data_IF_080171336173
#
_entry.id   IF_080171336173
#
_cell.length_a   1.000
_cell.length_b   1.000
_cell.length_c   1.000
_cell.angle_alpha   90.00
_cell.angle_beta   90.00
_cell.angle_gamma   90.00
#
_symmetry.space_group_name_H-M   'P 1'
#
loop_
_entity.id
_entity.type
_entity.pdbx_description
1 polymer ?
#
# COMPACT_ATOMS: atom_id res chain seq x y z
N UNK A 1 -1.39 -11.99 6.78
CA UNK A 1 -1.63 -12.84 4.97
C UNK A 1 -2.65 -12.52 4.43
N UNK A 2 -2.93 -12.97 3.21
CA UNK A 2 -3.99 -12.73 2.79
C UNK A 2 -5.16 -14.43 2.71
N UNK A 3 -6.49 -14.05 2.88
CA UNK A 3 -7.54 -15.35 3.74
C UNK A 3 -7.10 -16.80 2.58
N UNK A 4 -6.67 -16.63 1.21
CA UNK A 4 -5.98 -17.10 0.56
C UNK A 4 -5.06 -18.01 0.13
N UNK A 5 -4.00 -17.12 0.70
CA UNK A 5 -2.42 -17.84 1.44
C UNK A 5 -2.85 -18.82 2.50
N UNK A 6 -3.68 -18.69 2.86
CA UNK A 6 -4.07 -19.16 4.01
C UNK A 6 -4.98 -20.57 4.27
N UNK A 7 -5.66 -20.65 2.98
CA UNK A 7 -6.25 -22.22 2.67
C UNK A 7 -4.94 -22.76 1.70
N UNK A 8 -4.49 -22.30 0.90
CA UNK A 8 -3.70 -23.30 0.17
C UNK A 8 -2.13 -23.91 0.87
N UNK A 9 -2.05 -22.77 1.22
CA UNK A 9 -0.52 -22.97 2.54
C UNK A 9 -0.53 -23.85 3.64
N UNK A 10 -0.07 -24.89 3.74
CA UNK A 10 -0.32 -25.45 5.63
C UNK A 10 1.66 -25.54 5.44
N UNK A 11 2.17 -26.10 6.76
CA UNK A 11 3.23 -26.17 7.03
C UNK A 11 3.74 -27.54 6.79
N UNK A 12 2.39 -28.48 7.12
CA UNK A 12 2.52 -30.13 6.63
C UNK A 12 2.66 -30.23 5.19
N UNK A 13 1.58 -29.28 4.08
CA UNK A 13 2.11 -29.44 2.72
C UNK A 13 3.41 -28.77 2.09
N UNK A 14 4.21 -27.95 2.93
CA UNK A 14 5.69 -27.06 2.47
C UNK A 14 6.23 -28.25 2.45
N UNK A 15 5.75 -29.10 4.10
CA UNK A 15 7.61 -30.45 4.15
C UNK A 15 7.30 -31.45 3.24
N UNK A 16 5.90 -31.66 2.76
CA UNK A 16 6.30 -32.70 1.50
C UNK A 16 6.96 -32.26 0.36
N UNK A 17 6.68 -31.02 0.08
CA UNK A 17 7.52 -30.17 -1.41
C UNK A 17 8.74 -30.51 -1.21
N UNK A 18 9.45 -31.01 -2.53
CA UNK A 18 10.21 -31.96 -2.93
C UNK A 18 11.65 -30.77 -2.86
N UNK A 19 12.60 -31.71 -2.95
CA UNK A 19 13.96 -30.73 -2.20
C UNK A 19 14.79 -29.85 -3.21
N UNK A 20 14.32 -29.97 -4.89
CA UNK A 20 14.73 -29.50 -5.41
C UNK A 20 14.26 -27.96 -5.47
N UNK A 21 12.52 -28.06 -5.47
CA UNK A 21 12.09 -26.66 -5.36
C UNK A 21 12.43 -25.98 -4.11
N UNK A 22 12.47 -26.49 -3.35
CA UNK A 22 13.00 -25.73 -1.72
C UNK A 22 14.12 -24.72 -1.48
N UNK A 23 14.92 -25.63 -2.54
CA UNK A 23 16.47 -25.16 -2.21
C UNK A 23 16.52 -23.60 -3.43
N UNK A 24 16.09 -23.99 -4.60
CA UNK A 24 15.61 -23.45 -5.38
C UNK A 24 15.25 -21.53 -5.16
N UNK A 25 13.95 -22.09 -4.50
CA UNK A 25 13.54 -20.82 -3.68
C UNK A 25 14.05 -20.32 -2.51
N UNK A 26 14.75 -20.95 -1.59
CA UNK A 26 15.76 -20.11 -0.82
C UNK A 26 17.00 -19.83 -1.15
N UNK A 27 17.77 -20.39 -2.50
CA UNK A 27 18.97 -19.69 -2.96
C UNK A 27 18.29 -17.96 -3.36
N UNK A 28 16.80 -18.23 -4.35
CA UNK A 28 16.58 -17.21 -5.07
C UNK A 28 16.32 -16.16 -4.42
N UNK A 29 16.10 -16.67 -2.71
CA UNK A 29 15.61 -15.39 -1.88
C UNK A 29 16.63 -15.20 -1.04
N UNK A 30 17.90 -15.78 -1.26
CA UNK A 30 19.56 -15.36 -0.59
C UNK A 30 19.95 -14.27 -1.47
N UNK A 31 19.44 -14.50 -3.41
CA UNK A 31 20.21 -13.36 -3.64
C UNK A 31 19.52 -12.17 -3.78
N UNK A 32 17.96 -12.12 -3.82
CA UNK A 32 17.28 -11.63 -3.49
C UNK A 32 17.89 -10.47 -2.11
N UNK A 33 18.69 -10.85 -1.29
CA UNK A 33 18.85 -10.47 0.02
C UNK A 33 20.64 -9.98 -0.52
N UNK A 34 21.42 -10.55 -1.15
CA UNK A 34 22.58 -9.85 -1.43
C UNK A 34 22.39 -8.59 -2.25
N UNK A 35 21.25 -8.46 -3.04
CA UNK A 35 20.64 -6.92 -3.83
C UNK A 35 20.02 -5.92 -3.27
N UNK A 36 19.67 -6.57 -1.58
CA UNK A 36 20.10 -5.03 -0.70
C UNK A 36 18.06 -5.09 -0.73
N UNK A 37 17.44 -6.27 -0.84
CA UNK A 37 15.72 -5.94 -0.92
C UNK A 37 15.13 -5.83 0.36
N UNK A 38 14.45 -5.10 0.72
CA UNK A 38 13.42 -4.60 1.41
C UNK A 38 13.57 -5.98 2.21
N UNK A 39 12.93 -6.78 3.69
CA UNK A 39 12.61 -7.87 3.91
C UNK A 39 11.04 -8.27 3.95
N UNK A 40 10.42 -7.20 4.19
CA UNK A 40 8.81 -7.20 3.08
C UNK A 40 8.79 -7.71 1.98
N UNK A 41 9.35 -7.58 1.08
CA UNK A 41 9.68 -7.83 -0.51
C UNK A 41 10.40 -9.38 -0.48
N UNK A 42 11.22 -9.52 0.35
CA UNK A 42 11.81 -11.11 0.55
C UNK A 42 10.47 -12.19 0.78
N UNK A 43 10.17 -11.61 2.16
CA UNK A 43 8.70 -12.30 2.76
C UNK A 43 7.42 -12.68 1.71
N UNK A 44 7.28 -11.38 1.35
CA UNK A 44 6.04 -11.54 -0.04
C UNK A 44 6.70 -12.29 -1.60
N UNK A 45 7.92 -12.29 -1.91
CA UNK A 45 8.47 -13.70 -2.86
C UNK A 45 7.85 -14.45 -2.23
N UNK A 46 8.62 -15.18 -0.77
CA UNK A 46 8.51 -16.74 -0.19
C UNK A 46 7.02 -16.68 -0.18
N UNK A 47 6.15 -16.07 0.17
CA UNK A 47 4.86 -16.26 0.39
C UNK A 47 4.17 -17.05 -1.02
N UNK A 48 4.55 -15.50 -2.21
CA UNK A 48 3.86 -16.27 -3.58
C UNK A 48 4.80 -17.40 -4.21
N UNK A 49 5.82 -17.86 -3.85
CA UNK A 49 6.65 -18.81 -4.16
C UNK A 49 6.10 -19.84 -3.87
N UNK A 50 6.15 -19.80 -2.74
CA UNK A 50 5.22 -21.50 -1.95
C UNK A 50 3.91 -21.82 -2.05
N UNK A 51 2.61 -20.57 -2.98
CA UNK A 51 1.51 -20.63 -3.77
C UNK A 51 1.76 -21.54 -5.28
N UNK A 52 2.40 -21.29 -5.40
CA UNK A 52 3.10 -22.17 -7.13
C UNK A 52 3.70 -23.81 -6.47
N UNK A 53 4.49 -23.87 -5.56
CA UNK A 53 5.23 -25.28 -5.04
C UNK A 53 3.87 -25.75 -4.10
N UNK A 54 3.12 -25.30 -3.53
CA UNK A 54 1.80 -26.63 -3.38
C UNK A 54 1.49 -26.68 -4.88
N UNK A 55 0.95 -25.72 -5.50
CA UNK A 55 0.27 -26.00 -6.73
C UNK A 55 0.92 -27.22 -7.43
N UNK A 56 2.63 -27.30 -7.28
CA UNK A 56 3.36 -28.50 -8.35
C UNK A 56 2.91 -29.37 -7.26
N UNK A 57 3.06 -29.29 -5.84
CA UNK A 57 2.88 -30.78 -5.18
C UNK A 57 1.64 -31.55 -5.51
N UNK A 58 0.67 -30.55 -5.45
CA UNK A 58 -1.03 -31.15 -5.44
C UNK A 58 -1.66 -31.34 -6.77
N UNK A 59 -0.91 -30.90 -8.29
CA UNK A 59 -1.65 -30.55 -9.10
C UNK A 59 -0.20 -32.07 -10.73
N UNK A 60 0.66 -31.60 -10.03
CA UNK A 60 2.08 -31.65 -11.08
C UNK A 60 2.81 -33.06 -10.17
N UNK A 61 2.18 -34.05 -9.36
CA UNK A 61 3.15 -34.89 -8.97
C UNK A 61 4.37 -34.45 -8.38
N UNK A 62 4.22 -33.54 -7.58
CA UNK A 62 5.79 -32.79 -6.81
C UNK A 62 6.44 -33.08 -7.42
N UNK A 63 6.56 -32.78 -9.02
CA UNK A 63 7.99 -32.81 -10.05
C UNK A 63 8.81 -31.36 -9.68
N UNK A 64 10.22 -31.36 -10.03
CA UNK A 64 11.07 -30.80 -10.00
C UNK A 64 10.66 -29.86 -10.81
N UNK A 65 10.77 -28.30 -10.53
CA UNK A 65 10.61 -27.07 -11.74
C UNK A 65 11.01 -26.87 -12.96
N UNK A 66 12.37 -27.46 -13.15
CA UNK A 66 12.65 -27.72 -14.51
C UNK A 66 12.35 -28.76 -15.77
N UNK A 67 11.31 -29.80 -15.01
CA UNK A 67 10.47 -30.65 -15.67
C UNK A 67 9.44 -29.98 -16.21
N UNK A 68 9.00 -28.54 -15.79
CA UNK A 68 7.68 -27.78 -16.33
C UNK A 68 7.87 -27.15 -17.83
N UNK A 69 6.82 -26.91 -18.13
CA UNK A 69 6.62 -26.70 -19.34
C UNK A 69 6.01 -25.49 -19.34
N UNK A 70 5.89 -24.49 -20.81
CA UNK A 70 4.59 -23.34 -20.74
C UNK A 70 3.57 -23.86 -20.11
N UNK A 71 2.81 -25.16 -20.80
CA UNK A 71 1.85 -25.41 -20.53
C UNK A 71 1.36 -25.48 -19.42
N UNK A 72 2.39 -26.13 -18.16
CA UNK A 72 2.37 -26.30 -16.58
C UNK A 72 1.51 -24.83 -16.36
N UNK A 73 2.91 -23.49 -15.93
CA UNK A 73 2.44 -22.34 -16.21
C UNK A 73 1.17 -21.93 -16.55
N UNK A 74 1.20 -21.85 -17.77
CA UNK A 74 -0.26 -21.39 -18.11
C UNK A 74 -1.43 -22.12 -17.41
N UNK A 75 -1.60 -23.48 -17.03
CA UNK A 75 -2.26 -24.18 -15.76
C UNK A 75 -2.42 -23.41 -15.07
N UNK A 76 -1.20 -23.49 -13.90
CA UNK A 76 -1.33 -22.98 -13.02
C UNK A 76 -2.23 -21.40 -13.01
N UNK A 77 -1.71 -20.42 -13.81
CA UNK A 77 -2.50 -19.37 -13.94
C UNK A 77 -3.97 -19.42 -14.30
N UNK A 78 -4.64 -20.39 -14.72
CA UNK A 78 -6.26 -21.32 -14.98
C UNK A 78 -6.38 -21.41 -13.26
N UNK A 79 -5.56 -21.91 -12.01
CA UNK A 79 -5.71 -22.59 -10.90
C UNK A 79 -6.09 -21.75 -10.36
N UNK A 80 -5.50 -20.75 -10.50
CA UNK A 80 -5.53 -19.49 -9.29
C UNK A 80 -6.39 -18.41 -9.55
N UNK A 81 -6.56 -18.75 -10.75
CA UNK A 81 -8.56 -17.78 -11.37
C UNK A 81 -9.48 -18.40 -10.60
N UNK A 82 -9.30 -20.13 -10.89
CA UNK A 82 -10.37 -20.94 -9.95
C UNK A 82 -10.33 -20.51 -8.74
N UNK A 83 -9.55 -20.86 -7.99
CA UNK A 83 -9.15 -20.07 -6.62
C UNK A 83 -9.78 -18.78 -6.41
N UNK A 84 -10.72 -18.12 -7.28
CA UNK A 84 -11.38 -16.41 -7.20
C UNK A 84 -10.36 -15.65 -7.00
N UNK A 85 -9.15 -15.52 -7.21
CA UNK A 85 -7.86 -14.24 -7.43
C UNK A 85 -8.18 -13.06 -8.56
N UNK A 86 -7.90 -12.07 -7.81
CA UNK A 86 -8.15 -11.29 -9.09
C UNK A 86 -6.82 -11.24 -10.18
N UNK A 87 -6.92 -10.35 -11.26
CA UNK A 87 -6.10 -10.46 -11.93
C UNK A 87 -4.88 -10.08 -11.76
N UNK A 88 -5.04 -8.83 -10.82
CA UNK A 88 -3.87 -8.32 -9.89
C UNK A 88 -3.00 -9.39 -9.19
N UNK A 89 -3.52 -10.21 -8.55
CA UNK A 89 -3.05 -10.99 -7.69
C UNK A 89 -2.53 -12.39 -8.21
N UNK A 90 -3.00 -12.79 -9.39
CA UNK A 90 -2.28 -13.61 -10.36
C UNK A 90 -1.03 -13.31 -11.63
N UNK A 91 -1.28 -11.75 -11.98
CA UNK A 91 -0.13 -11.11 -12.61
C UNK A 91 1.09 -11.19 -11.76
N UNK A 92 0.72 -10.89 -10.14
CA UNK A 92 2.09 -10.77 -9.09
C UNK A 92 2.56 -12.23 -8.93
N UNK A 93 1.83 -12.93 -9.01
CA UNK A 93 2.41 -14.45 -8.38
C UNK A 93 2.68 -15.05 -9.76
N UNK A 94 2.68 -14.81 -11.01
CA UNK A 94 3.10 -15.18 -12.04
C UNK A 94 4.46 -14.34 -12.41
N UNK A 95 4.43 -13.30 -12.07
CA UNK A 95 5.89 -12.43 -11.64
C UNK A 95 6.67 -13.11 -11.28
N UNK A 96 6.36 -13.26 -9.81
CA UNK A 96 7.12 -14.16 -8.72
C UNK A 96 7.76 -15.24 -9.42
N UNK A 97 6.87 -16.16 -9.47
CA UNK A 97 7.46 -17.07 -11.09
C UNK A 97 8.74 -16.65 -12.18
N UNK A 98 8.31 -16.19 -12.69
CA UNK A 98 9.27 -15.16 -13.84
C UNK A 98 10.45 -15.03 -13.18
N UNK A 99 10.37 -14.10 -11.90
CA UNK A 99 11.86 -13.86 -11.20
C UNK A 99 12.66 -14.70 -10.51
N UNK A 100 12.09 -15.71 -10.06
CA UNK A 100 12.60 -16.94 -9.60
C UNK A 100 13.64 -17.73 -11.07
N UNK A 101 12.29 -17.76 -12.11
CA UNK A 101 13.40 -18.62 -13.35
C UNK A 101 13.80 -17.78 -13.57
N UNK A 102 14.13 -16.53 -14.27
CA UNK A 102 15.19 -15.92 -14.81
C UNK A 102 16.43 -16.10 -13.91
N UNK A 103 16.12 -15.95 -12.17
CA UNK A 103 18.00 -16.39 -11.03
C UNK A 103 18.28 -17.66 -11.94
N UNK A 104 17.05 -18.44 -11.96
CA UNK A 104 17.47 -20.07 -12.28
C UNK A 104 18.39 -20.37 -13.37
N UNK A 105 17.61 -19.57 -14.45
CA UNK A 105 18.38 -19.44 -15.96
C UNK A 105 19.68 -18.98 -15.92
N UNK A 106 20.04 -17.66 -14.69
CA UNK A 106 21.38 -17.31 -14.80
C UNK A 106 22.31 -17.90 -14.07
N UNK A 107 22.14 -18.75 -12.98
CA UNK A 107 22.40 -19.11 -12.13
C UNK A 107 23.54 -20.42 -12.59
N UNK A 108 24.59 -20.65 -12.23
CA UNK A 108 26.00 -22.08 -12.20
C UNK A 108 25.07 -23.32 -12.52
N UNK A 109 24.81 -23.19 -10.96
CA UNK A 109 23.93 -24.77 -10.65
C UNK A 109 22.99 -25.28 -11.36
N UNK A 110 21.62 -24.05 -11.57
CA UNK A 110 20.03 -24.23 -11.63
C UNK A 110 20.14 -24.14 -13.47
N UNK A 111 21.20 -23.27 -14.26
CA UNK A 111 21.14 -22.94 -15.80
C UNK A 111 21.71 -24.64 -16.29
N UNK A 112 21.99 -25.00 -15.75
CA UNK A 112 22.28 -26.69 -16.39
C UNK A 112 20.95 -27.50 -16.45
N UNK A 113 20.34 -27.25 -15.98
CA UNK A 113 18.51 -27.67 -15.39
C UNK A 113 17.74 -26.63 -16.05
N UNK A 114 18.19 -25.55 -16.70
CA UNK A 114 16.79 -24.47 -16.53
C UNK A 114 17.38 -23.51 -17.79
N UNK A 115 17.38 -24.08 -18.98
CA UNK A 115 18.31 -23.48 -20.20
C UNK A 115 17.32 -22.30 -21.01
N UNK A 116 15.32 -22.48 -20.47
CA UNK A 116 14.78 -21.55 -21.01
C UNK A 116 13.83 -21.23 -19.75
N UNK A 117 13.37 -19.87 -19.11
CA UNK A 117 12.44 -19.45 -18.58
C UNK A 117 11.00 -19.71 -19.31
N UNK A 118 10.36 -20.44 -19.18
CA UNK A 118 9.29 -21.24 -20.00
C UNK A 118 8.18 -20.45 -19.40
N UNK A 119 7.91 -19.67 -18.07
CA UNK A 119 7.32 -19.05 -17.45
C UNK A 119 7.21 -18.08 -18.07
N UNK A 120 7.93 -16.85 -18.68
CA UNK A 120 8.34 -15.90 -19.25
C UNK A 120 7.84 -15.84 -20.47
N UNK A 121 6.80 -17.34 -21.12
CA UNK A 121 6.72 -16.84 -22.42
C UNK A 121 4.51 -17.29 -22.01
N UNK A 122 4.22 -17.38 -20.45
CA UNK A 122 3.08 -16.91 -20.36
C UNK A 122 2.48 -15.54 -20.23
N UNK A 123 1.42 -15.34 -21.13
CA UNK A 123 1.27 -13.82 -20.81
C UNK A 123 0.33 -13.14 -19.45
N UNK A 124 0.33 -12.68 -18.89
CA UNK A 124 -0.77 -11.68 -17.66
C UNK A 124 -1.91 -11.81 -18.44
N UNK A 125 -2.69 -12.00 -17.02
CA UNK A 125 -3.85 -11.35 -17.58
C UNK A 125 -4.25 -9.53 -17.90
N UNK A 126 -5.30 -9.94 -18.34
CA UNK A 126 -5.47 -8.18 -18.73
C UNK A 126 -5.88 -7.46 -17.46
N UNK A 127 -5.62 -6.56 -16.66
CA UNK A 127 -5.36 -5.75 -15.68
C UNK A 127 -7.14 -5.35 -15.81
N UNK A 128 -7.62 -5.89 -14.84
CA UNK A 128 -9.09 -5.45 -14.36
C UNK A 128 -9.11 -3.93 -13.41
N UNK A 129 -10.25 -3.23 -13.29
CA UNK A 129 -10.47 -2.30 -12.28
C UNK A 129 -10.38 -3.27 -10.95
N UNK A 130 -9.71 -3.38 -9.99
CA UNK A 130 -9.57 -4.57 -8.95
C UNK A 130 -10.42 -4.19 -7.65
N UNK A 131 -11.06 -2.64 -7.49
CA UNK A 131 -11.51 -1.89 -6.63
C UNK A 131 -12.08 -0.53 -6.90
N UNK A 132 -12.98 -0.49 -6.62
CA UNK A 132 -13.57 1.08 -6.30
C UNK A 132 -12.65 1.90 -5.15
N UNK A 133 -12.09 3.01 -5.80
CA UNK A 133 -11.45 3.88 -5.01
C UNK A 133 -12.24 4.95 -4.46
N UNK A 134 -12.58 4.30 -2.73
CA UNK A 134 -13.61 5.33 -1.96
C UNK A 134 -12.78 6.80 -1.71
N UNK A 135 -13.68 7.70 -2.48
CA UNK A 135 -12.81 8.88 -1.93
C UNK A 135 -13.76 9.28 -0.87
N UNK A 136 -13.11 10.14 0.51
CA UNK A 136 -14.22 11.07 1.63
C UNK A 136 -14.51 12.23 0.92
N UNK A 137 -15.47 12.86 1.34
CA UNK A 137 -15.22 14.29 1.36
C UNK A 137 -14.80 15.01 2.08
N UNK A 138 -14.09 16.64 2.06
CA UNK A 138 -13.85 17.19 2.78
C UNK A 138 -15.06 17.22 3.93
N UNK A 139 -16.17 16.78 4.27
CA UNK A 139 -17.42 17.10 5.00
C UNK A 139 -17.00 15.96 5.66
N UNK A 140 -16.44 14.70 6.05
CA UNK A 140 -16.61 13.53 5.97
C UNK A 140 -15.53 13.47 6.80
N UNK A 141 -14.17 13.76 6.32
CA UNK A 141 -13.12 13.81 6.84
C UNK A 141 -12.94 14.93 8.02
N UNK A 142 -13.71 16.21 8.08
CA UNK A 142 -13.88 17.09 8.94
C UNK A 142 -14.85 16.65 10.07
N UNK A 143 -15.89 15.44 9.90
CA UNK A 143 -16.64 15.13 10.69
C UNK A 143 -15.62 14.13 11.59
N UNK A 144 -14.88 13.41 10.88
CA UNK A 144 -13.89 12.00 11.35
C UNK A 144 -13.09 13.09 12.43
N UNK A 145 -12.34 13.89 11.88
CA UNK A 145 -11.57 14.82 12.99
C UNK A 145 -12.44 15.59 14.01
N UNK A 146 -13.38 16.42 13.91
CA UNK A 146 -13.94 16.96 14.89
C UNK A 146 -14.32 15.81 15.95
N UNK A 147 -15.29 14.73 15.25
CA UNK A 147 -15.28 13.53 16.46
C UNK A 147 -14.13 13.23 17.09
N UNK A 148 -13.09 13.02 16.50
CA UNK A 148 -11.59 12.43 17.31
C UNK A 148 -11.41 13.47 18.44
N UNK A 149 -11.36 14.83 17.97
CA UNK A 149 -11.09 15.74 18.83
C UNK A 149 -12.24 16.10 20.10
N UNK A 150 -13.68 15.97 19.68
CA UNK A 150 -14.48 15.79 20.76
C UNK A 150 -14.43 14.57 21.81
N UNK A 151 -14.03 13.50 21.10
CA UNK A 151 -13.35 12.01 22.52
C UNK A 151 -12.12 12.32 22.78
N UNK A 152 -11.25 13.20 22.34
CA UNK A 152 -9.85 13.55 23.31
C UNK A 152 -9.22 12.68 22.86
N UNK A 153 -9.15 12.51 21.44
CA UNK A 153 -8.38 11.29 21.01
C UNK A 153 -7.30 12.01 20.04
N UNK A 154 -6.57 13.12 20.53
CA UNK A 154 -5.86 14.15 19.96
C UNK A 154 -4.93 13.47 18.97
N UNK A 155 -4.30 12.14 19.34
CA UNK A 155 -3.45 11.37 18.60
C UNK A 155 -4.03 11.19 17.07
N UNK A 156 -5.10 10.62 17.17
CA UNK A 156 -5.86 10.33 16.04
C UNK A 156 -6.52 11.33 14.83
N UNK A 157 -6.70 12.58 15.48
CA UNK A 157 -7.15 13.63 15.26
C UNK A 157 -5.91 14.10 14.44
N UNK A 158 -5.07 14.06 15.21
CA UNK A 158 -3.53 14.70 14.63
C UNK A 158 -2.75 13.68 13.09
N UNK A 159 -3.72 12.11 13.32
CA UNK A 159 -3.01 11.33 11.74
C UNK A 159 -3.99 12.07 11.19
N UNK A 160 -5.71 11.97 11.35
CA UNK A 160 -6.31 12.13 10.04
C UNK A 160 -5.88 13.83 9.87
N UNK A 161 -5.64 14.74 10.66
CA UNK A 161 -5.41 16.03 10.02
C UNK A 161 -4.20 15.81 9.17
N UNK A 162 -2.71 14.77 9.43
CA UNK A 162 -1.53 15.11 8.66
C UNK A 162 -1.85 14.29 7.10
N UNK A 163 -2.59 13.18 7.61
CA UNK A 163 -3.06 12.34 6.28
C UNK A 163 -3.86 13.15 5.08
N UNK A 164 -4.51 13.98 5.13
CA UNK A 164 -4.85 14.71 4.49
C UNK A 164 -4.72 16.26 4.07
N UNK A 165 -3.19 16.84 5.03
CA UNK A 165 -2.65 17.80 4.67
C UNK A 165 -1.33 17.47 4.10
N UNK A 166 -1.14 16.08 3.89
CA UNK A 166 0.26 16.03 3.15
C UNK A 166 -0.52 15.26 2.20
N UNK A 167 -1.36 14.20 1.78
CA UNK A 167 -1.40 12.95 0.86
C UNK A 167 -0.41 11.93 0.79
N UNK A 168 0.33 12.30 2.28
CA UNK A 168 1.42 10.97 2.72
C UNK A 168 0.47 9.39 2.64
N UNK A 169 1.63 8.76 2.36
CA UNK A 169 1.35 7.40 2.57
C UNK A 169 1.48 6.82 3.54
N UNK A 170 0.89 6.06 4.43
CA UNK A 170 1.22 5.51 5.76
C UNK A 170 2.31 4.78 6.39
N UNK A 171 3.25 4.63 5.57
CA UNK A 171 4.49 4.40 5.66
C UNK A 171 5.93 5.42 5.77
N UNK A 172 5.12 6.81 5.57
CA UNK A 172 5.97 8.09 5.34
C UNK A 172 5.24 8.77 6.13
N UNK A 173 4.04 8.92 6.81
CA UNK A 173 3.35 9.40 7.95
C UNK A 173 3.63 8.59 9.29
N UNK A 174 4.31 7.35 9.04
CA UNK A 174 4.53 6.63 10.29
C UNK A 174 5.91 6.86 11.02
N UNK A 175 7.04 7.70 9.98
CA UNK A 175 8.51 7.98 9.73
C UNK A 175 8.48 9.15 10.82
N UNK A 176 7.37 9.74 10.86
CA UNK A 176 7.26 11.55 11.49
C UNK A 176 7.65 11.57 13.06
N UNK A 177 8.63 12.04 12.98
CA UNK A 177 8.96 12.31 14.40
C UNK A 177 8.63 13.54 15.19
N UNK A 178 8.31 13.43 16.73
CA UNK A 178 7.86 13.91 17.70
C UNK A 178 7.54 15.66 17.72
N UNK A 179 9.20 15.84 17.24
CA UNK A 179 9.16 17.30 17.48
C UNK A 179 9.69 17.43 15.77
N UNK A 180 8.79 17.50 14.78
CA UNK A 180 8.96 16.94 13.56
C UNK A 180 7.91 18.52 13.15
N UNK A 181 7.51 19.14 13.94
CA UNK A 181 6.12 20.05 13.35
C UNK A 181 5.67 21.54 14.21
N UNK A 182 6.06 22.20 13.75
CA UNK A 182 6.31 23.67 14.37
C UNK A 182 5.91 24.81 13.07
N UNK A 183 5.63 26.07 13.82
CA UNK A 183 4.81 26.48 13.36
C UNK A 183 5.64 27.44 12.25
N UNK A 184 7.29 27.66 12.16
CA UNK A 184 7.56 27.75 11.14
C UNK A 184 7.89 27.51 10.29
N UNK A 185 7.63 25.90 10.17
CA UNK A 185 8.17 25.26 8.99
C UNK A 185 6.82 24.37 8.82
N UNK A 186 6.62 23.90 7.36
CA UNK A 186 5.43 23.49 7.14
C UNK A 186 5.29 21.99 6.14
N UNK A 187 7.12 21.70 6.79
CA UNK A 187 7.69 20.19 6.83
C UNK A 187 7.78 19.45 8.06
N UNK A 188 7.36 18.18 8.37
CA UNK A 188 8.04 16.90 8.79
C UNK A 188 9.32 17.14 8.26
N UNK A 189 10.14 16.37 9.31
CA UNK A 189 11.58 15.76 9.00
C UNK A 189 11.70 15.09 7.91
N UNK A 190 12.67 14.21 7.40
CA UNK A 190 12.64 13.73 6.17
C UNK A 190 12.14 12.67 6.54
N UNK A 191 11.28 11.65 5.35
CA UNK A 191 10.80 10.25 5.43
C UNK A 191 11.33 10.01 4.28
N UNK A 192 11.43 7.97 4.27
CA UNK A 192 11.93 7.50 3.20
C UNK A 192 10.97 6.76 2.50
N UNK A 193 10.13 7.27 1.44
CA UNK A 193 9.12 6.42 0.38
C UNK A 193 9.49 5.11 -0.31
N UNK A 194 8.65 4.90 -1.42
CA UNK A 194 8.73 4.23 -2.31
C UNK A 194 10.69 4.33 -2.93
N UNK A 195 10.94 3.12 -3.06
CA UNK A 195 12.07 3.24 -4.05
C UNK A 195 13.63 3.49 -3.33
N UNK A 196 13.11 3.66 -2.15
CA UNK A 196 14.30 4.90 -0.91
C UNK A 196 14.65 6.57 -1.34
N UNK A 197 13.20 6.38 -2.09
CA UNK A 197 13.34 8.07 -2.39
C UNK A 197 12.91 9.14 -1.07
N UNK A 198 13.90 10.10 -0.81
CA UNK A 198 13.87 10.61 0.30
C UNK A 198 13.12 12.23 0.17
N UNK A 199 11.92 12.41 1.19
CA UNK A 199 11.55 13.60 1.09
C UNK A 199 10.84 14.44 2.17
N UNK A 200 10.33 15.26 2.68
CA UNK A 200 9.34 15.51 4.00
C UNK A 200 7.87 16.12 3.24
N UNK A 201 7.52 15.96 4.53
CA UNK A 201 5.66 15.63 4.27
C UNK A 201 4.95 17.21 4.23
N UNK A 202 4.41 17.91 3.37
CA UNK A 202 3.92 19.16 3.77
C UNK A 202 2.95 19.06 4.52
N UNK A 203 2.49 20.21 5.48
CA UNK A 203 1.47 19.76 6.21
C UNK A 203 0.50 21.34 6.66
N UNK A 204 -0.51 21.70 6.96
CA UNK A 204 -1.03 22.82 7.26
C UNK A 204 -1.79 23.53 8.44
N UNK A 205 -2.81 24.30 8.62
CA UNK A 205 -3.00 24.82 9.72
C UNK A 205 -4.00 23.82 10.30
N UNK A 206 -4.48 22.39 10.12
CA UNK A 206 -5.71 21.09 10.59
C UNK A 206 -4.34 20.28 11.62
N UNK A 207 -3.70 20.16 10.46
CA UNK A 207 -2.05 19.63 10.99
C UNK A 207 -1.77 20.40 12.52
N UNK A 208 -1.53 21.51 12.69
CA UNK A 208 -0.43 22.53 13.58
C UNK A 208 -1.79 22.10 14.47
N UNK A 209 -2.97 22.78 14.64
CA UNK A 209 -3.96 22.38 14.99
C UNK A 209 -4.10 21.45 16.12
N UNK A 210 -4.19 20.21 15.63
CA UNK A 210 -3.99 19.01 16.21
C UNK A 210 -3.18 18.37 17.00
N UNK A 211 -1.58 19.00 15.95
CA UNK A 211 -0.70 18.50 17.28
C UNK A 211 -0.06 19.40 18.41
N UNK A 212 -0.83 21.21 18.15
CA UNK A 212 -0.82 21.35 19.61
C UNK A 212 -1.98 20.74 20.51
N UNK A 213 -2.74 20.32 20.69
CA UNK A 213 -3.47 19.33 21.17
C UNK A 213 -3.02 18.21 21.64
N UNK A 214 -2.77 17.45 20.98
CA UNK A 214 -1.72 15.93 21.14
C UNK A 214 -0.70 16.47 21.83
N UNK A 215 0.10 17.11 21.88
CA UNK A 215 1.15 17.43 22.35
C UNK A 215 1.03 18.03 23.21
N UNK A 216 0.17 18.57 23.65
CA UNK A 216 -0.41 18.90 25.15
C UNK A 216 -1.04 17.94 25.94
N UNK A 217 -1.78 17.17 25.18
CA UNK A 217 -2.28 15.63 26.29
C UNK A 217 -0.88 14.96 26.38
N UNK A 218 -0.45 14.60 25.42
CA UNK A 218 1.12 14.04 25.51
C UNK A 218 1.93 13.67 26.50
N UNK A 219 2.03 14.78 26.79
CA UNK A 219 3.63 15.18 28.09
C UNK A 219 4.57 15.36 27.36
N UNK A 220 5.80 14.84 28.45
CA UNK A 220 7.13 14.76 28.10
C UNK A 220 7.04 13.19 28.57
N UNK A 221 8.01 12.67 27.07
CA UNK A 221 8.97 11.18 26.92
C UNK A 221 9.67 11.51 26.10
N UNK A 222 10.58 10.01 25.98
CA UNK A 222 11.50 9.76 25.65
C UNK A 222 11.64 8.91 24.08
N UNK A 223 10.25 8.92 23.78
CA UNK A 223 10.16 8.48 22.52
C UNK A 223 10.11 9.11 21.41
N UNK A 224 11.07 8.88 20.39
CA UNK A 224 11.16 10.18 19.15
C UNK A 224 9.61 9.99 18.16
N UNK A 225 9.50 8.86 18.32
CA UNK A 225 8.47 8.73 17.14
C UNK A 225 7.45 9.92 17.78
N UNK A 226 6.46 9.98 16.62
CA UNK A 226 5.03 10.97 16.56
C UNK A 226 4.28 9.99 17.13
N UNK A 227 4.32 8.59 16.77
CA UNK A 227 3.04 7.80 17.44
C UNK A 227 3.28 6.78 18.45
N UNK A 228 2.41 7.06 19.42
CA UNK A 228 2.96 6.14 20.46
C UNK A 228 1.49 4.96 21.06
N UNK A 229 2.00 4.22 21.67
CA UNK A 229 0.73 3.28 22.20
C UNK A 229 1.30 2.94 23.79
N UNK A 230 0.04 2.44 24.70
CA UNK A 230 0.43 2.07 25.98
C UNK A 230 0.25 1.07 26.02
N UNK A 231 1.06 0.07 26.44
CA UNK A 231 0.58 -1.14 26.86
C UNK A 231 0.94 -1.46 28.11
N UNK A 232 0.56 -2.12 29.23
CA UNK A 232 0.65 -3.00 30.03
C UNK A 232 1.80 -1.32 31.23
N UNK A 233 0.95 -0.02 30.47
CA UNK A 233 1.51 0.98 31.78
C UNK A 233 2.47 1.79 30.96
N UNK A 234 3.43 1.04 30.14
CA UNK A 234 4.26 1.00 29.19
C UNK A 234 4.02 2.28 27.91
N UNK A 235 5.08 3.01 27.70
CA UNK A 235 4.52 4.06 27.14
C UNK A 235 5.97 3.39 25.53
N UNK A 236 5.22 2.85 24.25
CA UNK A 236 5.76 2.45 23.20
C UNK A 236 5.82 3.39 22.22
N UNK A 237 6.17 3.04 21.44
CA UNK A 237 6.56 3.44 19.62
C UNK A 237 4.91 2.39 18.83
N UNK A 238 3.90 3.16 18.65
CA UNK A 238 3.51 2.53 17.43
C UNK A 238 3.57 1.66 17.29
N UNK A 239 2.63 0.24 16.61
CA UNK A 239 3.12 -0.61 15.28
C UNK A 239 2.79 0.47 14.25
N UNK A 240 3.16 -0.19 12.91
CA UNK A 240 2.97 0.25 11.76
C UNK A 240 1.17 -0.19 11.67
N UNK A 241 1.25 -1.29 11.75
CA UNK A 241 -0.22 -1.99 12.00
C UNK A 241 -1.60 -1.13 12.61
N UNK A 242 -1.11 -0.27 13.98
CA UNK A 242 -2.02 0.32 14.66
C UNK A 242 -2.42 1.67 13.92
N UNK A 243 -1.33 2.05 13.30
CA UNK A 243 -2.02 3.33 11.98
C UNK A 243 -3.30 3.05 11.30
N UNK A 244 -3.06 1.96 10.78
CA UNK A 244 -3.81 1.10 9.75
C UNK A 244 -5.37 0.83 10.64
N UNK A 245 -5.00 0.39 11.92
CA UNK A 245 -6.12 -0.36 12.85
C UNK A 245 -7.09 1.03 13.31
N UNK A 246 -6.47 2.20 13.94
CA UNK A 246 -7.32 3.33 14.15
C UNK A 246 -8.24 4.49 13.05
N UNK A 247 -7.60 4.15 11.50
CA UNK A 247 -7.99 4.60 10.42
C UNK A 247 -9.34 3.84 10.51
N UNK A 248 -9.12 2.33 10.04
CA UNK A 248 -9.90 1.21 9.70
C UNK A 248 -11.49 1.98 11.08
N UNK A 249 -10.92 2.39 12.01
CA UNK A 249 -11.99 2.50 13.01
C UNK A 249 -12.67 3.38 13.19
N UNK A 250 -12.57 4.47 12.80
CA UNK A 250 -13.11 5.65 12.05
C UNK A 250 -14.19 5.46 11.12
N UNK A 251 -13.96 4.26 10.24
CA UNK A 251 -15.64 3.74 9.70
C UNK A 251 -17.00 4.16 10.61
N UNK A 252 -17.13 3.90 11.38
CA UNK A 252 -18.06 3.60 12.71
C UNK A 252 -18.11 5.12 12.96
N UNK A 253 -17.08 6.17 13.18
CA UNK A 253 -17.98 7.37 13.27
C UNK A 253 -18.11 8.16 12.03
N UNK A 254 -18.19 7.66 10.82
CA UNK A 254 -19.05 8.27 9.56
C UNK A 254 -20.48 7.50 9.69
N UNK A 255 -20.73 6.47 10.30
CA UNK A 255 -21.86 5.22 10.27
C UNK A 255 -22.78 5.50 11.61
N UNK A 256 -21.98 6.23 12.66
CA UNK A 256 -22.83 6.50 14.16
C UNK A 256 -23.21 8.36 13.63
N UNK A 257 -21.89 8.84 13.36
CA UNK A 257 -22.56 10.80 12.87
C UNK A 257 -23.57 10.83 11.71
N UNK A 258 -22.82 10.19 10.29
CA UNK A 258 -23.82 10.34 8.86
C UNK A 258 -24.46 9.63 8.69
N UNK A 259 -24.72 8.47 9.20
CA UNK A 259 -25.45 7.23 8.58
C UNK A 259 -24.46 6.67 7.12
N UNK A 260 -23.56 7.23 6.91
CA UNK A 260 -22.59 6.52 5.97
C UNK A 260 -22.05 5.59 6.28
N UNK A 261 -22.13 4.39 5.34
CA UNK A 261 -21.48 3.02 5.72
C UNK A 261 -20.65 2.85 4.50
N UNK A 262 -19.49 3.36 4.64
CA UNK A 262 -18.12 3.97 3.16
C UNK A 262 -17.02 3.04 3.81
N UNK A 263 -16.19 1.77 3.29
CA UNK A 263 -14.84 1.30 3.34
C UNK A 263 -14.37 2.50 2.94
N UNK A 264 -13.19 2.79 3.66
CA UNK A 264 -11.81 3.70 3.62
C UNK A 264 -10.82 3.23 4.03
N UNK A 265 -9.69 3.64 4.00
CA UNK A 265 -8.45 3.52 4.54
C UNK A 265 -7.37 4.52 4.56
N UNK A 266 -6.20 4.18 4.92
CA UNK A 266 -5.26 5.25 5.00
C UNK A 266 -5.00 5.68 3.45
N UNK A 267 -5.00 4.61 2.54
CA UNK A 267 -4.38 4.69 1.10
C UNK A 267 -5.96 5.93 0.56
N UNK A 268 -7.01 5.87 0.86
CA UNK A 268 -8.32 6.49 0.14
C UNK A 268 -8.03 8.54 0.82
N UNK A 269 -7.49 8.30 2.21
CA UNK A 269 -6.94 9.71 2.34
C UNK A 269 -6.44 10.23 1.25
N UNK A 270 -5.23 9.95 1.22
CA UNK A 270 -4.25 10.43 -0.35
C UNK A 270 -5.49 10.62 -1.53
N UNK A 271 -5.62 9.78 -2.13
CA UNK A 271 -6.75 9.53 -3.31
C UNK A 271 -7.86 11.10 -2.59
N UNK A 272 -8.17 11.21 -1.62
CA UNK A 272 -9.29 12.02 -1.31
C UNK A 272 -8.73 13.59 -1.43
N UNK A 273 -7.24 13.43 -0.59
CA UNK A 273 -6.50 14.92 -0.84
C UNK A 273 -6.75 15.34 -1.95
N UNK A 274 -5.59 14.49 -3.23
CA UNK A 274 -5.11 15.03 -4.59
C UNK A 274 -6.62 15.32 -5.08
N UNK A 275 -7.70 14.27 -5.28
CA UNK A 275 -9.04 14.80 -5.28
C UNK A 275 -9.59 16.40 -5.73
N UNK A 276 -9.17 16.36 -3.81
CA UNK A 276 -9.96 17.73 -2.97
C UNK A 276 -9.66 19.17 -3.47
N UNK A 277 -8.15 18.70 -3.68
CA UNK A 277 -6.87 19.53 -4.03
C UNK A 277 -7.43 20.48 -5.68
N UNK A 278 -7.57 19.12 -6.26
CA UNK A 278 -7.82 19.12 -7.93
C UNK A 278 -9.54 20.05 -8.36
N UNK A 279 -10.26 19.56 -7.05
CA UNK A 279 -11.70 20.10 -7.55
C UNK A 279 -11.77 21.22 -6.93
N UNK A 280 -10.47 21.81 -6.24
CA UNK A 280 -10.73 23.23 -5.34
C UNK A 280 -11.41 22.84 -3.77
N UNK A 281 -11.69 21.31 -3.67
CA UNK A 281 -12.87 21.41 -2.55
C UNK A 281 -11.85 20.98 -1.10
N UNK A 282 -10.70 20.93 -1.17
CA UNK A 282 -10.29 20.60 -0.04
C UNK A 282 -9.86 22.21 0.71
N UNK A 283 -9.77 22.03 2.04
CA UNK A 283 -9.66 23.82 2.61
C UNK A 283 -8.70 24.88 2.57
N UNK A 284 -8.14 24.29 2.06
CA UNK A 284 -6.36 24.72 1.92
C UNK A 284 -6.76 25.39 0.07
N UNK A 285 -7.25 24.61 -0.43
CA UNK A 285 -8.09 25.02 -1.80
C UNK A 285 -9.07 26.05 -1.69
N UNK A 286 -9.88 25.84 -1.00
CA UNK A 286 -10.80 26.52 -0.60
C UNK A 286 -10.54 27.97 -0.15
N UNK A 287 -9.25 28.00 0.97
CA UNK A 287 -8.70 29.09 1.53
C UNK A 287 -8.15 30.15 -0.04
N UNK A 288 -7.35 29.20 -0.72
CA UNK A 288 -6.74 29.94 -2.09
C UNK A 288 -7.18 30.06 -2.59
N UNK A 289 -8.89 29.85 -2.71
CA UNK A 289 -9.47 29.97 -4.03
C UNK A 289 -8.65 29.61 -5.10
N UNK A 290 -8.31 28.14 -5.42
CA UNK A 290 -7.10 27.58 -6.01
C UNK A 290 -7.67 26.45 -6.02
N UNK A 291 -7.79 25.51 -7.47
CA UNK A 291 -7.74 24.56 -8.19
C UNK A 291 -6.39 23.97 -8.44
N UNK A 292 -6.00 22.89 -7.78
CA UNK A 292 -4.30 22.40 -8.11
C UNK A 292 -4.28 21.44 -9.56
N UNK A 293 -3.19 22.24 -10.50
CA UNK A 293 -2.98 21.24 -11.38
C UNK A 293 -2.38 19.73 -10.87
N UNK A 294 -1.94 18.78 -12.09
CA UNK A 294 -1.69 17.69 -11.86
C UNK A 294 -0.27 17.87 -11.67
N UNK A 295 0.54 18.74 -12.27
CA UNK A 295 1.92 19.33 -12.06
C UNK A 295 2.33 19.33 -10.56
N UNK A 296 1.47 20.40 -10.17
CA UNK A 296 1.41 20.52 -8.63
C UNK A 296 0.69 19.48 -8.00
N UNK A 297 -0.36 18.99 -8.16
CA UNK A 297 -0.37 17.37 -7.67
C UNK A 297 0.94 16.57 -6.98
N UNK A 298 1.49 16.54 -8.92
CA UNK A 298 2.38 15.26 -8.74
C UNK A 298 3.55 16.11 -7.83
N UNK A 299 3.95 17.35 -7.68
CA UNK A 299 4.96 17.62 -6.42
C UNK A 299 4.83 17.83 -5.34
N UNK A 300 3.27 17.78 -4.61
CA UNK A 300 2.76 17.28 -3.39
C UNK A 300 3.12 15.95 -3.49
N UNK A 301 2.20 15.05 -4.22
CA UNK A 301 2.26 13.60 -3.68
C UNK A 301 3.52 12.97 -3.89
N UNK A 302 4.73 14.10 -4.33
CA UNK A 302 5.98 13.25 -4.65
C UNK A 302 5.97 12.12 -5.67
N UNK A 303 4.99 12.72 -6.74
CA UNK A 303 5.15 11.57 -7.79
C UNK A 303 6.37 11.22 -8.55
N UNK A 304 6.95 10.19 -9.37
CA UNK A 304 7.78 9.91 -10.33
C UNK A 304 6.85 10.58 -11.69
N UNK A 305 5.83 10.42 -11.64
CA UNK A 305 5.03 10.99 -13.21
C UNK A 305 3.95 11.75 -13.24
N UNK A 306 2.71 12.14 -14.09
CA UNK A 306 1.46 12.85 -14.06
C UNK A 306 0.61 11.71 -13.85
N UNK A 307 1.19 10.58 -15.12
CA UNK A 307 -0.13 9.42 -14.76
C UNK A 307 -0.26 8.41 -13.66
N UNK A 308 0.51 8.65 -12.99
CA UNK A 308 0.54 8.26 -11.50
C UNK A 308 0.23 8.91 -11.01
N UNK A 309 -0.20 10.41 -11.05
CA UNK A 309 -0.75 11.32 -10.59
C UNK A 309 -2.50 11.33 -10.77
N UNK A 310 -2.75 11.26 -12.19
CA UNK A 310 -3.95 10.93 -12.92
C UNK A 310 -4.78 9.80 -12.22
N UNK A 311 -3.98 8.46 -11.63
CA UNK A 311 -4.44 7.31 -12.28
C UNK A 311 -5.44 7.45 -10.14
N UNK A 312 -4.84 8.47 -9.28
CA UNK A 312 -5.68 8.74 -8.06
C UNK A 312 -6.23 9.76 -7.87
N UNK A 313 -7.09 10.19 -9.35
CA UNK A 313 -8.30 11.38 -9.47
C UNK A 313 -9.29 10.57 -10.17
N UNK A 314 -10.88 11.04 -9.43
CA UNK A 314 -11.94 10.55 -10.60
C UNK A 314 -11.92 10.65 -12.01
N UNK A 315 -11.72 9.61 -12.74
CA UNK A 315 -12.05 9.87 -14.15
C UNK A 315 -13.56 10.94 -14.19
N UNK A 316 -13.22 12.01 -14.81
CA UNK A 316 -14.30 12.83 -15.85
C UNK A 316 -14.51 13.22 -16.87
N UNK A 317 -13.54 12.27 -17.58
CA UNK A 317 -13.49 12.23 -19.21
C UNK A 317 -15.29 12.65 -20.00
N UNK A 318 -16.10 11.98 -19.60
CA UNK A 318 -17.53 12.31 -20.01
C UNK A 318 -17.61 13.68 -19.39
N UNK A 319 -17.67 13.59 -17.94
CA UNK A 319 -18.36 15.19 -17.88
C UNK A 319 -17.29 16.61 -18.24
N UNK A 320 -15.91 16.30 -18.61
CA UNK A 320 -15.16 17.13 -19.73
C UNK A 320 -15.46 17.19 -20.79
N UNK A 321 -15.79 16.24 -21.46
CA UNK A 321 -16.28 16.28 -22.31
C UNK A 321 -17.55 17.11 -23.15
N UNK A 322 -18.78 16.96 -21.97
CA UNK A 322 -20.08 17.89 -22.36
C UNK A 322 -20.05 18.92 -21.95
N UNK A 323 -18.73 19.32 -20.95
CA UNK A 323 -17.97 20.71 -20.92
C UNK A 323 -17.66 20.97 -21.66
N UNK A 324 -16.88 20.70 -22.57
CA UNK A 324 -16.26 21.14 -23.59
C UNK A 324 -17.09 21.44 -25.09
N UNK A 325 -17.77 20.54 -25.03
CA UNK A 325 -19.16 21.19 -25.96
C UNK A 325 -20.52 21.87 -25.42
N UNK A 326 -20.49 22.39 -24.65
CA UNK A 326 -21.26 23.35 -23.65
C UNK A 326 -22.58 22.36 -23.78
N UNK A 327 -22.68 20.93 -23.40
CA UNK A 327 -23.72 19.99 -22.89
C UNK A 327 -23.94 20.13 -21.74
N UNK A 328 -23.67 20.51 -21.11
CA UNK A 328 -23.59 20.52 -19.39
C UNK A 328 -24.37 21.13 -18.94
#
# INVERSE_FOLDING_TARGET
>A
MSKVYNRIFTEKKWQEVNKYNKNLMEDFLLELKSQKKKKGTIDQYRNDLRILFIYILEELDNKPIHKLKKRNFRDYSLWLQDKNMSSARVNRLLSALRSMLSFAEDDDEYGEDIEINYAAKVKGLTKEKARDIHFLTMSEIMTIYNSLKAQKKYQQALLCALLIDSAGRRQEVYQVLKNAISKEANFTNEVIGKRGKKFRLFYNDLTLEAYDLYMAQRGEDDIDSLWITKHDGELKQASYESLYAWVISWRKILKDELNIDKEFNPHSFRHSSLELLNTGEHYIAKKLNKKFSLQELKVYAHHESTDTTSSYLINKDDELLLEAFGLS
#
